data_IF_446665601238
#
_entry.id   IF_446665601238
#
_cell.length_a   1.000
_cell.length_b   1.000
_cell.length_c   1.000
_cell.angle_alpha   90.00
_cell.angle_beta   90.00
_cell.angle_gamma   90.00
#
_symmetry.space_group_name_H-M   'P 1'
#
loop_
_entity.id
_entity.type
_entity.pdbx_description
1 polymer ?
#
# COMPACT_ATOMS: atom_id res chain seq x y z
N UNK A 1 -13.45 4.22 17.24
CA UNK A 1 -12.27 4.19 17.20
C UNK A 1 -12.26 4.44 15.65
N UNK A 2 -10.98 5.04 15.53
CA UNK A 2 -10.07 4.68 13.72
C UNK A 2 -10.10 3.42 13.41
N UNK A 3 -9.64 2.40 14.25
CA UNK A 3 -9.80 1.01 13.73
C UNK A 3 -11.21 -0.14 13.68
N UNK A 4 -12.00 0.37 14.54
CA UNK A 4 -13.46 0.23 13.93
C UNK A 4 -13.91 1.05 12.83
N UNK A 5 -13.33 2.04 12.29
CA UNK A 5 -13.87 2.50 11.03
C UNK A 5 -13.36 2.38 10.00
N UNK A 6 -12.18 1.58 10.35
CA UNK A 6 -11.20 1.17 9.31
C UNK A 6 -11.55 -0.26 9.30
N UNK A 7 -11.90 -0.96 10.11
CA UNK A 7 -12.87 -2.32 9.40
C UNK A 7 -13.91 -2.13 8.80
N UNK A 8 -14.77 -1.14 9.51
CA UNK A 8 -15.90 -0.72 8.33
C UNK A 8 -15.70 -0.63 7.04
N UNK A 9 -14.47 0.23 6.83
CA UNK A 9 -14.39 0.55 5.41
C UNK A 9 -14.02 -0.31 4.40
N UNK A 10 -13.15 -1.80 5.32
CA UNK A 10 -12.62 -2.84 4.79
C UNK A 10 -13.72 -3.80 3.99
N UNK A 11 -15.05 -4.03 5.16
CA UNK A 11 -16.05 -4.31 4.98
C UNK A 11 -17.36 -3.96 3.79
N UNK A 12 -17.47 -2.36 4.10
CA UNK A 12 -17.92 -1.95 3.14
C UNK A 12 -17.27 -2.40 1.27
N UNK A 13 -15.65 -2.19 1.63
CA UNK A 13 -15.22 -2.27 0.08
C UNK A 13 -15.51 -3.62 -0.62
N UNK A 14 -15.39 -4.75 0.57
CA UNK A 14 -15.74 -6.03 -0.02
C UNK A 14 -17.07 -6.53 -0.48
N UNK A 15 -17.83 -5.43 0.27
CA UNK A 15 -19.31 -5.77 -0.01
C UNK A 15 -19.62 -5.51 -1.50
N UNK A 16 -19.20 -4.44 -1.86
CA UNK A 16 -19.04 -4.15 -3.52
C UNK A 16 -18.64 -4.70 -4.29
N UNK A 17 -17.68 -5.70 -4.34
CA UNK A 17 -17.46 -7.33 -4.46
C UNK A 17 -18.61 -8.51 -4.45
N UNK A 18 -19.46 -7.82 -3.72
CA UNK A 18 -20.78 -9.01 -3.99
C UNK A 18 -20.60 -10.08 -2.83
N UNK A 19 -19.52 -10.07 -1.86
CA UNK A 19 -19.30 -10.77 -0.59
C UNK A 19 -20.46 -10.71 -0.21
N UNK A 20 -20.54 -11.82 0.86
CA UNK A 20 -21.81 -11.73 1.61
C UNK A 20 -21.09 -11.24 2.85
N UNK A 21 -22.27 -10.51 3.38
CA UNK A 21 -22.04 -9.50 4.77
C UNK A 21 -20.79 -10.44 5.89
N UNK A 22 -21.10 -11.40 6.32
CA UNK A 22 -20.47 -12.13 6.91
C UNK A 22 -18.95 -12.78 6.76
N UNK A 23 -18.64 -12.79 5.43
CA UNK A 23 -17.54 -12.71 4.81
C UNK A 23 -16.65 -11.59 4.96
N UNK A 24 -17.64 -10.72 4.72
CA UNK A 24 -16.90 -8.76 4.33
C UNK A 24 -16.28 -8.84 5.70
N UNK A 25 -16.80 -9.33 6.82
CA UNK A 25 -16.22 -9.10 8.32
C UNK A 25 -15.26 -10.07 8.58
N UNK A 26 -15.16 -10.85 8.36
CA UNK A 26 -14.42 -11.92 8.53
C UNK A 26 -12.90 -11.39 7.26
N UNK A 27 -12.84 -11.15 6.77
CA UNK A 27 -12.00 -10.40 5.95
C UNK A 27 -11.47 -9.45 6.72
N UNK A 28 -12.41 -8.00 7.02
CA UNK A 28 -11.89 -7.25 7.40
C UNK A 28 -11.01 -7.34 8.47
N UNK A 29 -11.68 -8.30 9.86
CA UNK A 29 -10.73 -8.67 10.89
C UNK A 29 -9.50 -9.39 10.81
N UNK A 30 -9.32 -10.21 9.70
CA UNK A 30 -8.44 -10.71 8.83
C UNK A 30 -7.08 -9.64 8.84
N UNK A 31 -7.48 -9.14 7.74
CA UNK A 31 -6.86 -7.51 7.29
C UNK A 31 -6.43 -7.16 7.99
N UNK A 32 -7.31 -6.35 9.37
CA UNK A 32 -6.34 -5.59 10.66
C UNK A 32 -5.15 -6.62 11.29
N UNK A 33 -6.05 -7.92 11.66
CA UNK A 33 -4.68 -8.47 12.23
C UNK A 33 -3.70 -8.84 11.59
N UNK A 34 -3.13 -8.85 10.96
CA UNK A 34 -2.37 -9.04 9.52
C UNK A 34 -1.23 -7.63 9.47
N UNK A 35 -1.99 -6.57 9.28
CA UNK A 35 -1.08 -5.42 9.50
C UNK A 35 -1.11 -5.14 10.13
N UNK A 36 -1.63 -5.04 11.62
CA UNK A 36 -1.44 -5.57 12.89
C UNK A 36 0.10 -6.02 13.52
N UNK A 37 0.38 -6.71 12.34
CA UNK A 37 1.41 -8.07 12.54
C UNK A 37 2.52 -7.23 11.87
N UNK A 38 2.27 -6.90 10.98
CA UNK A 38 3.30 -6.14 9.68
C UNK A 38 3.40 -4.72 10.76
N UNK A 39 2.68 -4.26 11.45
CA UNK A 39 2.86 -2.53 11.85
C UNK A 39 3.95 -3.22 13.34
N UNK A 40 3.86 -4.25 14.03
CA UNK A 40 4.90 -4.41 15.11
C UNK A 40 6.19 -4.34 14.99
N UNK A 41 6.78 -5.03 13.74
CA UNK A 41 7.95 -4.54 13.45
C UNK A 41 8.41 -3.84 12.55
N UNK A 42 7.91 -2.40 11.76
CA UNK A 42 7.80 -1.20 11.46
C UNK A 42 8.66 -0.35 12.62
N UNK A 43 9.96 -0.27 11.64
CA UNK A 43 10.62 1.21 12.72
C UNK A 43 9.69 2.40 12.58
N UNK A 44 10.17 2.88 13.97
CA UNK A 44 9.02 4.07 14.33
C UNK A 44 9.32 5.20 13.45
N UNK A 45 8.35 5.99 13.17
CA UNK A 45 8.10 7.40 12.43
C UNK A 45 9.42 8.47 12.85
N UNK A 46 10.21 8.28 13.91
CA UNK A 46 11.27 9.39 14.24
C UNK A 46 12.60 8.59 13.47
N UNK A 47 12.81 7.41 13.81
CA UNK A 47 13.79 6.75 13.36
C UNK A 47 14.02 6.69 12.01
N UNK A 48 12.49 6.34 10.93
CA UNK A 48 12.63 6.57 9.80
C UNK A 48 12.76 7.68 9.13
N UNK A 49 13.01 9.06 9.69
CA UNK A 49 13.48 10.18 8.73
C UNK A 49 15.08 10.48 9.26
N UNK A 50 16.07 9.14 10.11
CA UNK A 50 17.24 9.53 10.18
C UNK A 50 17.70 8.95 9.21
N UNK A 51 18.31 9.53 7.95
CA UNK A 51 18.74 8.64 6.94
C UNK A 51 20.13 7.67 7.58
N UNK A 52 20.57 7.55 8.52
CA UNK A 52 22.08 6.88 9.59
C UNK A 52 21.19 5.50 9.72
N UNK A 53 19.64 5.41 9.74
CA UNK A 53 19.25 4.08 10.35
C UNK A 53 18.68 3.53 8.99
N UNK A 54 18.02 4.02 7.85
CA UNK A 54 17.24 3.97 6.45
C UNK A 54 18.80 3.58 5.75
N UNK A 55 19.61 3.84 5.79
CA UNK A 55 20.67 3.42 4.53
C UNK A 55 21.19 2.28 5.21
N UNK A 56 20.61 1.29 4.57
CA UNK A 56 21.41 -0.31 4.93
C UNK A 56 21.53 -0.99 3.53
N UNK A 57 23.04 -0.41 3.24
CA UNK A 57 23.16 -1.56 1.65
C UNK A 57 23.74 -2.89 2.18
N UNK A 58 22.73 -3.57 1.13
CA UNK A 58 22.88 -5.02 1.37
C UNK A 58 23.15 -5.77 -0.04
N UNK A 59 24.29 -6.73 -0.52
CA UNK A 59 24.50 -7.30 -1.17
C UNK A 59 23.51 -8.11 -2.19
N UNK A 60 23.08 -8.06 -3.41
CA UNK A 60 21.87 -9.21 -3.67
C UNK A 60 21.22 -10.62 -3.04
N UNK A 61 23.30 -11.44 -2.90
CA UNK A 61 23.19 -12.39 -2.11
C UNK A 61 22.99 -12.47 -0.51
N UNK A 62 23.26 -11.67 0.35
CA UNK A 62 22.82 -11.11 1.46
C UNK A 62 21.28 -10.97 1.60
N UNK A 63 20.47 -10.42 0.62
CA UNK A 63 18.92 -10.18 0.67
C UNK A 63 18.59 -11.77 0.51
N UNK A 64 18.70 -12.46 -0.66
CA UNK A 64 18.49 -14.00 -0.63
C UNK A 64 18.79 -14.31 0.37
N UNK A 65 19.45 -14.65 1.46
CA UNK A 65 20.07 -14.97 3.20
C UNK A 65 18.98 -14.80 3.64
N UNK A 66 18.33 -13.11 3.42
CA UNK A 66 17.73 -12.72 4.66
C UNK A 66 15.94 -12.88 4.38
N UNK A 67 15.88 -13.01 3.17
CA UNK A 67 14.54 -13.65 2.48
C UNK A 67 14.30 -14.56 1.95
N UNK A 68 14.54 -15.64 2.28
CA UNK A 68 15.14 -16.86 1.10
C UNK A 68 13.37 -17.40 0.29
N UNK A 69 12.20 -17.15 1.09
CA UNK A 69 11.08 -17.65 0.08
C UNK A 69 11.14 -16.80 -0.76
N UNK A 70 11.30 -15.84 -0.99
CA UNK A 70 11.27 -14.96 -2.46
C UNK A 70 12.98 -15.06 -3.84
N UNK A 71 11.65 -16.06 -4.51
CA UNK A 71 12.14 -15.82 -5.82
C UNK A 71 12.94 -14.23 -6.13
N UNK A 72 14.44 -13.86 -5.65
CA UNK A 72 14.65 -12.44 -6.00
C UNK A 72 15.44 -12.08 -7.75
N UNK A 73 15.49 -13.09 -7.86
CA UNK A 73 16.02 -12.89 -9.50
C UNK A 73 14.88 -12.85 -10.56
N UNK A 74 13.71 -13.73 -9.73
CA UNK A 74 12.33 -13.30 -10.84
C UNK A 74 11.23 -11.97 -10.48
N UNK A 75 11.72 -11.43 -9.31
CA UNK A 75 11.32 -10.42 -8.70
C UNK A 75 11.54 -8.69 -9.18
N UNK A 76 12.84 -9.03 -9.10
CA UNK A 76 13.68 -8.29 -9.44
C UNK A 76 13.31 -7.88 -11.48
N UNK A 77 13.56 -8.85 -11.86
CA UNK A 77 13.07 -9.45 -13.49
C UNK A 77 11.86 -8.70 -13.85
N UNK A 78 11.08 -9.10 -13.23
CA UNK A 78 9.38 -9.02 -13.11
C UNK A 78 9.08 -6.95 -12.75
N UNK A 79 10.16 -6.42 -12.12
CA UNK A 79 9.84 -4.96 -12.32
C UNK A 79 10.62 -3.88 -12.96
N UNK A 80 11.55 -4.64 -13.77
CA UNK A 80 12.49 -4.59 -14.77
C UNK A 80 13.82 -3.68 -13.93
N UNK A 81 14.15 -4.22 -13.05
CA UNK A 81 15.60 -4.38 -12.58
C UNK A 81 16.64 -4.84 -12.83
N UNK A 82 17.59 -4.42 -13.47
CA UNK A 82 18.44 -5.77 -14.20
C UNK A 82 19.90 -5.18 -13.71
N UNK A 83 21.07 -5.97 -13.53
CA UNK A 83 22.14 -5.67 -13.12
C UNK A 83 22.75 -4.75 -12.32
N UNK A 84 21.75 -5.12 -10.91
CA UNK A 84 22.27 -4.70 -9.93
C UNK A 84 22.80 -5.53 -8.92
N UNK A 85 23.47 -5.14 -7.72
CA UNK A 85 24.58 -5.66 -7.20
C UNK A 85 24.26 -5.23 -5.29
N UNK A 86 23.56 -4.24 -5.65
CA UNK A 86 22.91 -3.79 -3.82
C UNK A 86 22.11 -3.21 -3.73
N UNK A 87 21.39 -3.52 -2.69
CA UNK A 87 19.86 -2.77 -2.32
C UNK A 87 20.20 -1.97 -1.39
N UNK A 88 19.29 -0.99 -1.38
CA UNK A 88 19.11 -0.21 0.29
C UNK A 88 17.96 -1.13 1.12
N UNK A 89 17.90 -1.32 2.17
CA UNK A 89 17.18 -1.60 2.90
C UNK A 89 16.59 -0.45 4.36
N UNK A 90 15.51 -0.30 3.87
CA UNK A 90 15.34 1.17 4.97
C UNK A 90 15.06 0.44 6.49
N UNK A 91 14.83 -0.73 6.50
CA UNK A 91 14.02 -1.04 7.73
C UNK A 91 14.71 -2.46 8.06
N UNK A 92 15.74 -2.89 8.42
CA UNK A 92 16.10 -4.04 8.83
C UNK A 92 15.36 -4.79 9.80
N UNK A 93 15.11 -4.55 10.48
CA UNK A 93 14.34 -5.21 11.51
C UNK A 93 12.93 -5.86 10.88
N UNK A 94 12.26 -4.89 9.90
CA UNK A 94 11.06 -5.32 9.56
C UNK A 94 11.46 -6.33 8.18
N UNK A 95 12.54 -6.26 8.12
CA UNK A 95 12.91 -7.49 6.70
C UNK A 95 13.06 -8.77 7.87
N UNK A 96 13.82 -8.74 8.59
CA UNK A 96 14.07 -9.85 9.26
C UNK A 96 13.43 -10.30 9.77
N UNK A 97 12.14 -9.73 10.13
CA UNK A 97 10.64 -10.33 10.66
C UNK A 97 9.41 -10.82 9.94
N UNK A 98 9.45 -10.17 7.90
CA UNK A 98 8.97 -10.65 7.23
C UNK A 98 9.15 -11.94 7.05
N UNK A 99 10.29 -12.48 7.50
CA UNK A 99 10.60 -14.21 7.23
C UNK A 99 9.64 -14.98 7.95
N UNK A 100 9.31 -14.61 9.06
CA UNK A 100 8.58 -15.39 10.06
C UNK A 100 7.01 -15.06 9.80
N UNK A 101 6.19 -13.79 9.89
CA UNK A 101 5.28 -13.42 9.13
C UNK A 101 5.12 -14.50 8.23
N UNK A 102 6.08 -14.74 6.78
CA UNK A 102 5.90 -15.39 5.99
C UNK A 102 5.30 -17.25 6.28
N UNK A 103 6.18 -17.50 7.40
CA UNK A 103 6.06 -18.50 8.06
C UNK A 103 5.03 -19.26 8.36
N UNK A 104 4.19 -18.15 9.14
CA UNK A 104 3.25 -18.35 10.33
C UNK A 104 1.75 -17.59 9.73
N UNK A 105 2.09 -17.64 8.51
CA UNK A 105 0.71 -17.32 7.49
C UNK A 105 0.59 -18.04 6.63
N UNK A 106 -0.83 -18.62 5.85
CA UNK A 106 -0.76 -19.51 4.78
C UNK A 106 -1.08 -18.34 3.94
N UNK A 107 -0.93 -19.09 2.61
CA UNK A 107 -0.88 -18.70 0.99
C UNK A 107 -2.62 -17.92 1.01
N UNK A 108 -3.99 -18.22 1.18
CA UNK A 108 -5.10 -17.74 1.42
C UNK A 108 -4.88 -16.01 2.47
N UNK A 109 -4.17 -16.46 3.18
CA UNK A 109 -4.12 -15.25 4.17
C UNK A 109 -3.20 -13.59 3.14
N UNK A 110 -2.31 -14.53 2.50
CA UNK A 110 -1.58 -13.55 1.73
C UNK A 110 -2.09 -13.24 0.61
N UNK A 111 -2.91 -13.85 -0.12
CA UNK A 111 -4.10 -13.59 -0.95
C UNK A 111 -4.90 -12.74 -0.38
N UNK A 112 -5.60 -12.53 0.43
CA UNK A 112 -6.48 -11.69 0.76
C UNK A 112 -5.65 -10.11 1.39
N UNK A 113 -5.20 -10.44 1.85
CA UNK A 113 -4.16 -9.41 2.20
C UNK A 113 -3.62 -8.44 0.79
N UNK A 114 -3.31 -9.50 -0.37
CA UNK A 114 -2.91 -8.31 -2.00
C UNK A 114 -3.98 -8.41 -2.15
N UNK A 115 -5.33 -8.93 -2.17
CA UNK A 115 -6.42 -8.44 -3.18
C UNK A 115 -7.46 -7.19 -2.22
N UNK A 116 -7.54 -7.36 -1.38
CA UNK A 116 -7.37 -5.99 -0.21
C UNK A 116 -6.47 -4.72 -0.53
N UNK A 117 -4.99 -4.99 -0.89
CA UNK A 117 -4.20 -4.33 -1.47
C UNK A 117 -4.40 -3.31 -2.61
N UNK A 118 -4.79 -3.97 -4.06
CA UNK A 118 -5.42 -3.78 -4.80
C UNK A 118 -6.56 -3.20 -4.80
N UNK A 119 -7.46 -3.50 -4.55
CA UNK A 119 -8.94 -2.59 -4.12
C UNK A 119 -8.91 -1.98 -3.51
N UNK A 120 -8.00 -1.42 -2.73
CA UNK A 120 -7.61 -0.18 -2.11
C UNK A 120 -7.22 1.16 -2.60
N UNK A 121 -6.11 0.33 -3.35
CA UNK A 121 -5.02 0.87 -4.01
C UNK A 121 -5.67 1.50 -5.12
N UNK A 122 -6.95 0.94 -6.22
CA UNK A 122 -7.72 1.26 -7.35
C UNK A 122 -8.75 1.52 -6.82
N UNK A 123 -9.37 1.93 -5.92
CA UNK A 123 -10.40 2.04 -5.16
C UNK A 123 -11.21 3.96 -5.85
N UNK A 124 -10.30 4.94 -5.53
CA UNK A 124 -10.18 5.76 -6.60
C UNK A 124 -10.46 5.96 -8.27
N UNK A 125 -10.62 4.75 -8.65
CA UNK A 125 -10.54 4.65 -10.38
C UNK A 125 -11.89 3.76 -10.89
N UNK A 126 -12.20 2.85 -9.35
CA UNK A 126 -13.24 2.11 -9.54
C UNK A 126 -14.98 2.93 -9.69
N UNK A 127 -15.82 2.41 -9.22
CA UNK A 127 -17.08 3.23 -9.43
C UNK A 127 -17.18 3.85 -8.05
N UNK A 128 -17.84 5.02 -8.29
CA UNK A 128 -18.26 6.27 -7.74
C UNK A 128 -18.38 5.80 -6.32
N UNK A 129 -18.87 4.58 -5.68
CA UNK A 129 -19.31 3.92 -4.86
C UNK A 129 -17.83 3.81 -4.17
N UNK A 130 -17.41 3.25 -4.52
CA UNK A 130 -15.95 2.99 -3.81
C UNK A 130 -15.09 3.90 -3.66
N UNK A 131 -14.88 4.88 -4.77
CA UNK A 131 -14.11 6.19 -4.86
C UNK A 131 -15.03 7.42 -3.39
N UNK A 132 -16.20 7.07 -3.43
CA UNK A 132 -16.73 7.64 -2.54
C UNK A 132 -16.29 7.09 -0.74
N UNK A 133 -16.60 6.06 -1.04
CA UNK A 133 -15.95 4.81 0.70
C UNK A 133 -14.86 5.06 1.06
N UNK A 134 -13.59 5.24 -0.34
CA UNK A 134 -12.48 5.52 0.11
C UNK A 134 -12.40 7.26 0.55
N UNK A 135 -12.89 7.77 0.20
CA UNK A 135 -12.53 9.40 0.74
C UNK A 135 -13.24 9.31 2.04
N UNK A 136 -14.46 8.80 2.10
CA UNK A 136 -14.68 9.02 3.33
C UNK A 136 -13.86 8.42 4.67
N UNK A 137 -13.26 7.31 4.19
CA UNK A 137 -12.05 6.80 5.20
C UNK A 137 -11.17 7.37 5.54
N UNK A 138 -10.12 7.64 4.22
CA UNK A 138 -8.90 7.92 4.35
C UNK A 138 -8.75 9.93 3.96
N UNK A 139 -9.96 10.47 3.59
CA UNK A 139 -10.21 11.97 3.45
C UNK A 139 -10.43 12.50 4.90
N UNK A 140 -11.38 12.10 5.30
CA UNK A 140 -12.97 13.14 6.20
C UNK A 140 -12.57 12.41 7.21
N UNK A 141 -12.19 10.47 7.59
CA UNK A 141 -11.88 10.23 9.25
C UNK A 141 -10.55 10.45 9.36
N UNK A 142 -9.78 10.34 8.24
CA UNK A 142 -8.18 10.33 9.08
C UNK A 142 -7.24 11.36 9.03
N UNK A 143 -8.07 12.51 7.58
CA UNK A 143 -7.40 13.67 8.02
C UNK A 143 -8.46 14.75 8.14
N UNK A 144 -9.62 14.48 8.25
CA UNK A 144 -10.63 15.98 8.78
C UNK A 144 -10.76 16.37 7.62
N UNK A 145 -11.24 15.88 6.16
CA UNK A 145 -11.59 16.74 5.16
C UNK A 145 -12.91 16.79 5.30
N UNK A 146 -13.64 17.77 5.32
CA UNK A 146 -15.39 17.93 5.17
C UNK A 146 -15.72 17.72 4.03
N UNK A 147 -14.87 17.97 3.09
CA UNK A 147 -15.82 18.28 1.70
C UNK A 147 -15.27 17.70 0.49
N UNK A 148 -15.29 16.84 -0.24
CA UNK A 148 -14.36 16.09 -1.59
C UNK A 148 -14.51 17.12 -2.45
N UNK A 149 -13.40 17.50 -2.91
CA UNK A 149 -13.07 18.47 -4.46
C UNK A 149 -14.03 18.24 -5.39
N UNK A 150 -14.80 18.79 -6.54
CA UNK A 150 -15.75 18.59 -7.47
C UNK A 150 -14.85 18.04 -8.19
N UNK A 151 -15.73 16.78 -9.09
CA UNK A 151 -14.91 15.74 -10.02
C UNK A 151 -14.38 16.50 -11.27
N UNK A 152 -14.87 17.35 -11.49
CA UNK A 152 -13.43 18.09 -12.34
C UNK A 152 -12.47 18.51 -12.02
N UNK A 153 -11.99 19.07 -10.65
CA UNK A 153 -10.94 19.62 -10.06
C UNK A 153 -9.90 17.76 -9.52
N UNK A 154 -10.47 17.20 -9.84
CA UNK A 154 -9.88 15.58 -9.35
C UNK A 154 -9.61 15.30 -10.17
N UNK A 155 -10.12 15.21 -11.58
CA UNK A 155 -9.72 14.60 -13.01
C UNK A 155 -8.56 15.70 -13.63
N UNK A 156 -8.52 17.03 -13.12
CA UNK A 156 -7.21 17.96 -13.43
C UNK A 156 -6.29 17.67 -12.85
N UNK A 157 -6.22 17.56 -11.28
CA UNK A 157 -5.01 16.36 -10.28
C UNK A 157 -4.54 15.69 -11.10
N UNK A 158 -5.65 14.63 -11.13
CA UNK A 158 -5.12 13.30 -11.87
C UNK A 158 -4.15 13.11 -12.90
N UNK A 159 -4.81 14.15 -14.01
CA UNK A 159 -3.97 14.64 -15.27
C UNK A 159 -2.42 15.18 -15.03
N UNK A 160 -2.46 15.87 -13.92
CA UNK A 160 -1.13 17.18 -13.44
C UNK A 160 -0.38 15.68 -12.88
N UNK A 161 -0.43 14.51 -12.11
CA UNK A 161 0.38 13.71 -11.52
C UNK A 161 0.54 12.46 -12.38
N UNK A 162 -0.56 12.05 -13.68
CA UNK A 162 0.34 11.61 -14.36
C UNK A 162 1.01 11.82 -15.51
N UNK A 163 0.81 12.98 -16.32
CA UNK A 163 1.13 14.17 -17.36
C UNK A 163 2.07 15.25 -17.16
N UNK A 164 2.37 15.39 -16.03
CA UNK A 164 2.41 16.90 -15.15
C UNK A 164 3.66 17.08 -16.10
N UNK A 165 5.01 16.98 -16.39
CA UNK A 165 5.85 17.29 -17.42
C UNK A 165 5.23 18.04 -19.02
N UNK A 166 4.12 16.93 -19.21
CA UNK A 166 3.57 17.31 -20.51
C UNK A 166 2.66 19.02 -20.46
N UNK A 167 2.15 18.73 -19.02
CA UNK A 167 1.06 20.02 -19.20
C UNK A 167 2.07 21.12 -18.56
N UNK A 168 3.08 21.01 -17.78
CA UNK A 168 4.19 22.08 -17.79
C UNK A 168 5.18 23.09 -19.21
N UNK A 169 4.94 22.19 -20.17
CA UNK A 169 5.45 22.03 -21.37
C UNK A 169 4.03 22.96 -22.10
N UNK A 170 3.22 22.84 -21.90
CA UNK A 170 2.04 23.51 -22.54
C UNK A 170 1.29 24.65 -22.01
N UNK A 171 2.04 24.66 -20.83
CA UNK A 171 2.09 25.96 -19.75
C UNK A 171 3.01 27.16 -20.47
N UNK A 172 4.73 26.47 -20.62
CA UNK A 172 5.77 27.70 -20.99
C UNK A 172 5.55 27.83 -22.09
N UNK A 173 5.17 26.85 -22.72
CA UNK A 173 4.44 27.29 -24.07
C UNK A 173 3.15 28.54 -24.53
N UNK A 174 2.78 28.90 -23.74
CA UNK A 174 1.34 29.44 -23.85
C UNK A 174 1.71 31.10 -23.04
N UNK A 175 3.05 30.78 -22.51
CA UNK A 175 3.36 32.51 -21.48
C UNK A 175 4.69 33.21 -22.69
#
# INVERSE_FOLDING_TARGET
DVREKYVMHIERMFSFLGYAASICKQYATKILSFETEIAKHKMDKVDRRDPAKTYNPRSISQIKEMLPMINWNHYLDKIGVHNIDTIIVSDLNYINHLKNIFNENNIEDWKLYLKWGVLNDAASMLTEEMEIANWEFYSKTLRGVQEQKPRKERAISSINWSIGQALGKLYVDSK
#
